data_IF_559359991450
#
_entry.id   IF_559359991450
#
_cell.length_a   1.000
_cell.length_b   1.000
_cell.length_c   1.000
_cell.angle_alpha   90.00
_cell.angle_beta   90.00
_cell.angle_gamma   90.00
#
_symmetry.space_group_name_H-M   'P 1'
#
loop_
_entity.id
_entity.type
_entity.pdbx_description
1 polymer ?
#
# COMPACT_ATOMS: atom_id res chain seq x y z
N UNK A 1 -7.39 -10.84 -8.66
CA UNK A 1 -8.41 -10.37 -7.96
C UNK A 1 -9.72 -9.34 -8.46
N UNK A 2 -10.75 -10.18 -8.36
CA UNK A 2 -11.80 -8.98 -9.07
C UNK A 2 -11.87 -7.49 -8.44
N UNK A 3 -12.24 -6.56 -9.20
CA UNK A 3 -11.91 -5.56 -8.89
C UNK A 3 -13.66 -5.29 -8.21
N UNK A 4 -13.59 -4.72 -6.95
CA UNK A 4 -14.39 -4.25 -6.35
C UNK A 4 -15.28 -3.39 -6.96
N UNK A 5 -16.83 -3.58 -6.64
CA UNK A 5 -17.72 -2.92 -7.24
C UNK A 5 -19.09 -2.34 -6.21
N UNK A 6 -18.60 -2.45 -5.05
CA UNK A 6 -19.79 -1.46 -3.38
C UNK A 6 -18.55 -1.99 -2.49
N UNK A 7 -19.16 -1.17 -1.71
CA UNK A 7 -18.71 -0.79 -0.62
C UNK A 7 -17.69 -2.20 0.30
N UNK A 8 -18.98 -3.05 0.11
CA UNK A 8 -18.70 -4.64 0.94
C UNK A 8 -17.59 -5.26 0.40
N UNK A 9 -17.52 -5.45 -1.04
CA UNK A 9 -16.62 -6.24 -1.71
C UNK A 9 -15.23 -5.26 -1.30
N UNK A 10 -15.06 -3.65 -1.58
CA UNK A 10 -14.40 -3.22 -1.42
C UNK A 10 -13.53 -3.27 0.23
N UNK A 11 -13.97 -3.46 1.38
CA UNK A 11 -13.73 -4.18 2.51
C UNK A 11 -13.12 -5.11 2.73
N UNK A 12 -14.19 -6.16 2.36
CA UNK A 12 -13.61 -7.61 1.93
C UNK A 12 -11.97 -7.92 1.09
N UNK A 13 -12.29 -6.93 -0.04
CA UNK A 13 -10.65 -7.17 -0.54
C UNK A 13 -9.41 -6.38 0.12
N UNK A 14 -9.97 -5.43 1.15
CA UNK A 14 -8.81 -5.31 1.84
C UNK A 14 -8.44 -5.47 2.90
N UNK A 15 -9.34 -5.96 3.67
CA UNK A 15 -9.15 -7.08 5.06
C UNK A 15 -8.63 -8.03 4.06
N UNK A 16 -8.83 -8.73 3.31
CA UNK A 16 -8.35 -10.34 2.81
C UNK A 16 -7.14 -10.17 2.12
N UNK A 17 -6.75 -9.07 1.42
CA UNK A 17 -5.22 -8.89 1.14
C UNK A 17 -4.25 -8.48 2.13
N UNK A 18 -4.85 -7.75 3.28
CA UNK A 18 -4.03 -7.06 4.32
C UNK A 18 -3.57 -7.74 5.27
N UNK A 19 -4.89 -9.26 5.31
CA UNK A 19 -4.27 -10.31 6.18
C UNK A 19 -3.49 -11.09 5.45
N UNK A 20 -3.41 -11.50 4.44
CA UNK A 20 -2.48 -12.47 3.58
C UNK A 20 -1.02 -11.86 3.57
N UNK A 21 -1.33 -10.44 3.28
CA UNK A 21 0.12 -9.78 3.24
C UNK A 21 0.85 -10.32 4.50
N UNK A 22 -0.11 -9.68 5.74
CA UNK A 22 0.96 -9.38 7.25
C UNK A 22 1.11 -11.09 7.68
N UNK A 23 0.37 -12.08 6.88
CA UNK A 23 0.78 -13.57 7.12
C UNK A 23 2.07 -13.93 6.47
N UNK A 24 2.41 -13.19 5.25
CA UNK A 24 3.74 -13.60 4.53
C UNK A 24 5.22 -12.46 5.39
N UNK A 25 4.86 -11.23 5.29
CA UNK A 25 5.64 -10.45 6.26
C UNK A 25 5.62 -11.13 7.71
N UNK A 26 4.67 -12.21 8.40
CA UNK A 26 5.78 -12.28 9.80
C UNK A 26 6.57 -13.89 8.97
N UNK A 27 6.54 -14.45 7.89
CA UNK A 27 7.57 -15.34 7.61
C UNK A 27 9.00 -14.45 7.39
N UNK A 28 9.05 -13.06 7.17
CA UNK A 28 10.63 -12.56 6.99
C UNK A 28 11.66 -12.37 8.08
N UNK A 29 12.23 -13.23 8.30
CA UNK A 29 13.16 -12.87 9.09
C UNK A 29 13.68 -11.88 9.31
N UNK A 30 13.73 -10.85 10.44
CA UNK A 30 13.97 -9.24 10.99
C UNK A 30 15.27 -9.27 10.50
N UNK A 31 16.41 -9.86 10.29
CA UNK A 31 17.79 -10.00 10.05
C UNK A 31 18.06 -9.74 8.81
N UNK A 32 16.78 -9.75 8.16
CA UNK A 32 16.97 -9.76 6.35
C UNK A 32 16.05 -8.75 6.09
N UNK A 33 15.23 -7.97 6.82
CA UNK A 33 14.19 -6.88 6.34
C UNK A 33 15.05 -6.18 5.43
N UNK A 34 16.20 -5.37 5.54
CA UNK A 34 17.05 -4.07 4.83
C UNK A 34 17.75 -4.76 3.79
N UNK A 35 17.92 -6.12 3.82
CA UNK A 35 18.20 -6.48 2.58
C UNK A 35 17.95 -6.27 1.26
N UNK A 36 18.41 -5.41 0.35
CA UNK A 36 18.21 -5.02 -0.77
C UNK A 36 18.12 -5.67 -1.81
N UNK A 37 17.12 -7.50 -1.69
CA UNK A 37 17.30 -8.12 -2.85
C UNK A 37 15.76 -8.00 -3.65
N UNK A 38 14.72 -7.71 -3.49
CA UNK A 38 13.47 -7.82 -3.68
C UNK A 38 13.87 -6.67 -5.35
N UNK A 39 12.92 -7.25 -6.49
CA UNK A 39 12.88 -6.47 -7.60
C UNK A 39 12.08 -4.92 -6.93
N UNK A 40 12.64 -3.74 -7.54
CA UNK A 40 12.02 -2.22 -7.04
C UNK A 40 10.89 -2.08 -7.74
N UNK A 41 10.32 -0.78 -7.81
CA UNK A 41 9.26 0.11 -8.22
C UNK A 41 9.84 0.26 -9.88
N UNK A 42 11.37 0.55 -9.90
CA UNK A 42 11.36 1.08 -10.78
C UNK A 42 11.81 0.11 -11.42
N UNK A 43 12.09 -0.55 -12.96
CA UNK A 43 12.64 -1.82 -13.72
C UNK A 43 14.51 -1.57 -13.35
N UNK A 44 15.40 -2.91 -12.50
CA UNK A 44 16.71 -2.50 -12.63
C UNK A 44 16.71 -2.01 -11.08
N UNK A 45 16.04 -1.84 -10.41
CA UNK A 45 16.22 -1.78 -8.85
C UNK A 45 15.65 -2.59 -8.12
N UNK A 46 16.98 -2.42 -7.01
CA UNK A 46 16.42 -3.30 -6.10
C UNK A 46 15.44 -2.39 -4.86
N UNK A 47 14.94 -3.19 -3.92
CA UNK A 47 14.35 -2.69 -2.65
C UNK A 47 14.13 -3.92 -1.93
N UNK A 48 14.44 -3.27 -0.73
CA UNK A 48 14.18 -4.24 0.71
C UNK A 48 12.90 -4.75 0.92
N UNK A 49 12.58 -5.11 1.56
CA UNK A 49 11.20 -5.72 2.43
C UNK A 49 10.73 -4.41 3.08
N UNK A 50 11.86 -3.94 4.52
CA UNK A 50 11.31 -2.94 4.70
C UNK A 50 11.00 -1.15 3.97
N UNK A 51 11.46 -1.42 2.71
CA UNK A 51 11.22 -0.15 1.85
C UNK A 51 9.88 -1.04 1.36
N UNK A 52 9.38 -2.25 1.16
CA UNK A 52 8.23 -2.20 0.54
C UNK A 52 7.26 -1.89 1.29
N UNK A 53 7.16 -1.88 2.63
CA UNK A 53 6.14 -1.91 3.87
C UNK A 53 6.30 0.08 3.88
N UNK A 54 7.37 0.43 3.91
CA UNK A 54 7.30 1.82 3.58
C UNK A 54 6.74 2.76 2.44
N UNK A 55 6.65 1.78 1.06
CA UNK A 55 6.32 2.06 0.11
C UNK A 55 4.43 2.37 0.29
N UNK A 56 3.88 1.50 0.96
CA UNK A 56 3.06 0.74 1.10
C UNK A 56 2.15 1.74 2.38
N UNK A 57 3.08 1.84 3.35
CA UNK A 57 2.33 3.11 4.21
C UNK A 57 2.50 4.46 3.88
N UNK A 58 3.23 4.46 2.82
CA UNK A 58 3.04 6.22 1.92
C UNK A 58 2.07 6.03 1.33
N UNK A 59 1.28 5.15 0.31
CA UNK A 59 -0.12 5.29 -0.24
C UNK A 59 -1.21 4.89 0.95
N UNK A 60 -0.55 4.80 1.69
CA UNK A 60 -1.78 4.51 2.83
C UNK A 60 -2.16 6.22 3.59
N UNK A 61 -1.23 6.57 3.81
CA UNK A 61 -1.44 7.91 4.23
C UNK A 61 -1.55 8.88 3.04
N UNK A 62 -1.43 8.62 1.94
CA UNK A 62 -1.44 9.75 1.30
C UNK A 62 -3.33 9.21 0.94
N UNK A 63 -3.81 8.65 0.35
CA UNK A 63 -5.23 7.83 0.73
C UNK A 63 -5.93 8.92 2.02
N UNK A 64 -5.50 8.73 2.82
CA UNK A 64 -5.79 9.35 4.29
C UNK A 64 -6.11 10.78 3.96
N UNK A 65 -4.71 11.14 3.78
CA UNK A 65 -4.67 12.34 2.80
C UNK A 65 -6.38 12.86 2.32
N UNK A 66 -6.22 12.39 1.16
CA UNK A 66 -7.74 12.65 0.20
C UNK A 66 -8.46 12.45 0.86
N UNK A 67 -8.84 11.71 1.77
CA UNK A 67 -9.84 11.07 2.18
C UNK A 67 -10.33 12.14 3.22
N UNK A 68 -9.49 12.59 4.26
CA UNK A 68 -9.64 13.70 5.30
C UNK A 68 -10.07 15.34 4.30
N UNK A 69 -9.11 15.26 3.50
CA UNK A 69 -9.24 16.66 2.49
C UNK A 69 -10.81 16.18 1.80
N UNK A 70 -11.06 15.79 1.27
CA UNK A 70 -12.40 14.98 0.74
C UNK A 70 -13.73 15.58 1.84
N UNK A 71 -13.25 14.99 3.26
CA UNK A 71 -14.56 15.21 4.14
C UNK A 71 -14.39 16.79 4.71
N UNK A 72 -13.51 17.37 4.34
CA UNK A 72 -13.49 18.74 4.91
C UNK A 72 -13.19 19.57 3.89
N UNK A 73 -14.38 19.00 2.61
CA UNK A 73 -14.53 20.00 1.03
C UNK A 73 -13.28 20.77 0.82
N UNK A 74 -12.13 19.79 0.97
CA UNK A 74 -10.59 20.83 0.67
C UNK A 74 -10.15 20.32 -0.90
N UNK A 75 -9.30 21.10 -1.37
CA UNK A 75 -8.49 20.67 -2.87
C UNK A 75 -7.76 19.52 -2.31
N UNK A 76 -7.45 18.81 -3.35
CA UNK A 76 -7.15 17.48 -3.14
C UNK A 76 -6.19 17.50 -4.26
N UNK A 77 -4.52 17.26 -4.12
CA UNK A 77 -3.74 17.41 -4.83
C UNK A 77 -3.74 15.82 -5.07
N UNK A 78 -3.36 15.50 -6.58
CA UNK A 78 -3.21 13.82 -7.33
C UNK A 78 -2.02 13.79 -7.83
N UNK A 79 -1.31 12.89 -7.58
CA UNK A 79 -1.16 12.32 -6.78
C UNK A 79 -0.88 12.65 -4.97
N UNK A 80 -0.19 13.47 -5.60
CA UNK A 80 0.79 14.42 -4.18
C UNK A 80 1.16 15.64 -4.49
N UNK A 81 0.90 16.41 -2.92
CA UNK A 81 1.71 17.80 -3.39
C UNK A 81 2.93 18.10 -4.44
N UNK A 82 2.67 18.52 -5.23
CA UNK A 82 4.11 19.19 -5.88
C UNK A 82 4.74 17.73 -6.43
N UNK A 83 3.42 16.72 -6.96
CA UNK A 83 3.91 15.45 -8.00
C UNK A 83 2.91 15.04 -9.00
N UNK A 84 2.90 14.48 -10.53
CA UNK A 84 2.42 14.12 -11.40
C UNK A 84 2.50 13.33 -11.25
N UNK A 85 1.42 12.13 -11.88
CA UNK A 85 0.97 11.15 -12.17
C UNK A 85 2.22 9.99 -12.76
N UNK A 86 3.05 11.02 -13.69
CA UNK A 86 4.16 10.64 -14.53
C UNK A 86 5.48 10.22 -13.65
N UNK A 87 5.35 10.86 -12.59
CA UNK A 87 6.70 10.81 -11.31
C UNK A 87 6.31 9.86 -10.42
N UNK A 88 5.54 8.66 -10.60
CA UNK A 88 5.44 7.76 -9.05
C UNK A 88 6.39 7.21 -8.72
N UNK A 89 7.75 7.19 -9.58
CA UNK A 89 9.10 6.72 -9.01
C UNK A 89 9.57 7.48 -8.05
N UNK A 90 9.68 8.69 -8.28
CA UNK A 90 10.04 9.71 -7.46
C UNK A 90 9.42 10.02 -6.27
N UNK A 91 8.00 10.02 -6.49
CA UNK A 91 6.78 9.51 -5.10
C UNK A 91 7.18 8.70 -4.15
N UNK A 92 7.35 7.13 -4.68
CA UNK A 92 8.23 6.27 -4.08
C UNK A 92 9.66 6.38 -2.92
N UNK A 93 10.35 6.92 -3.79
CA UNK A 93 11.69 7.69 -3.27
C UNK A 93 11.32 8.51 -2.08
N UNK A 94 10.52 9.09 -2.35
CA UNK A 94 9.79 10.25 -1.04
C UNK A 94 9.47 9.41 -0.37
N UNK A 95 8.70 8.04 -0.48
CA UNK A 95 7.93 7.15 0.75
C UNK A 95 9.08 6.76 1.55
N UNK A 96 10.46 6.19 0.74
CA UNK A 96 11.41 5.56 1.69
C UNK A 96 12.48 6.55 2.20
N UNK A 97 12.32 7.64 2.00
CA UNK A 97 12.74 8.71 3.00
C UNK A 97 12.15 9.39 3.77
N UNK A 98 10.67 9.49 3.91
CA UNK A 98 9.81 9.97 5.14
C UNK A 98 9.66 8.97 6.24
N UNK A 99 9.49 7.71 5.96
CA UNK A 99 9.80 6.53 6.65
C UNK A 99 11.49 5.45 7.23
N UNK A 100 12.67 6.64 6.60
CA UNK A 100 13.64 5.72 7.03
C UNK A 100 14.39 5.21 7.88
N UNK A 101 13.73 6.57 8.61
CA UNK A 101 14.60 6.32 10.54
C UNK A 101 13.23 5.84 11.16
N UNK A 102 12.49 5.36 10.53
CA UNK A 102 11.43 4.20 11.91
C UNK A 102 11.73 2.60 11.66
N UNK A 103 12.14 2.12 12.66
CA UNK A 103 12.30 1.00 12.52
C UNK A 103 10.81 -0.22 11.94
N UNK A 104 11.25 -1.07 11.45
CA UNK A 104 10.83 -2.39 10.43
C UNK A 104 9.36 -2.89 11.58
N UNK A 105 9.19 -3.42 12.65
CA UNK A 105 8.06 -3.30 13.24
C UNK A 105 6.97 -2.54 13.52
N UNK A 106 7.61 -1.05 13.46
CA UNK A 106 7.06 0.60 13.82
C UNK A 106 6.22 0.64 12.52
N UNK A 107 7.14 0.38 11.31
CA UNK A 107 5.72 0.74 10.27
C UNK A 107 4.84 -0.69 10.27
N UNK A 108 5.26 -1.54 10.33
CA UNK A 108 3.92 -2.42 10.18
C UNK A 108 2.82 -2.29 10.77
N UNK A 109 3.03 -1.63 12.78
CA UNK A 109 2.40 -1.12 13.14
C UNK A 109 1.09 0.21 12.54
N UNK A 110 2.22 1.37 12.03
CA UNK A 110 1.47 2.58 11.57
C UNK A 110 0.82 1.94 9.71
N UNK A 111 1.47 0.58 9.40
CA UNK A 111 0.70 0.16 8.61
C UNK A 111 -1.27 -0.05 8.96
N UNK A 112 -0.87 -0.72 9.61
CA UNK A 112 -2.05 -1.63 10.50
C UNK A 112 -2.90 -0.21 10.84
N UNK A 113 -2.58 0.85 11.26
CA UNK A 113 -3.30 1.53 12.13
C UNK A 113 -3.62 2.86 11.34
N UNK A 114 -3.10 2.86 9.59
CA UNK A 114 -3.81 3.56 8.59
C UNK A 114 -4.58 2.89 8.06
N UNK A 115 -4.88 1.66 7.45
CA UNK A 115 -5.12 0.56 6.96
C UNK A 115 -6.89 0.40 8.10
N UNK A 116 -6.39 0.45 9.01
CA UNK A 116 -7.80 0.56 10.13
C UNK A 116 -8.47 1.72 10.05
N UNK A 117 -8.27 3.08 10.18
CA UNK A 117 -8.68 4.33 9.74
C UNK A 117 -9.42 4.57 8.30
N UNK A 118 -8.30 3.85 7.29
CA UNK A 118 -9.11 3.92 5.84
C UNK A 118 -10.51 3.12 6.05
N UNK A 119 -10.56 1.78 6.67
CA UNK A 119 -11.70 1.18 7.05
C UNK A 119 -12.91 1.66 7.62
N UNK A 120 -12.28 2.16 8.08
CA UNK A 120 -13.43 3.29 9.02
C UNK A 120 -14.27 4.15 8.50
N UNK A 121 -13.26 5.28 7.80
CA UNK A 121 -13.63 6.13 6.88
C UNK A 121 -14.51 5.54 5.85
N UNK A 122 -14.30 4.31 5.53
CA UNK A 122 -14.98 3.66 4.22
C UNK A 122 -16.54 3.05 4.86
N UNK A 123 -16.49 2.71 6.10
CA UNK A 123 -17.35 2.13 7.10
C UNK A 123 -18.37 3.25 7.19
N UNK A 124 -18.20 4.81 7.32
CA UNK A 124 -18.43 5.80 7.28
C UNK A 124 -19.78 6.43 6.07
N UNK A 125 -19.34 5.94 4.84
CA UNK A 125 -20.00 6.26 3.35
C UNK A 125 -20.51 4.96 3.47
N UNK A 126 -21.85 5.63 2.85
CA UNK A 126 -22.79 4.98 1.74
C UNK A 126 -21.98 4.05 0.48
N UNK A 127 -22.84 2.98 -0.37
CA UNK A 127 -22.25 2.87 -1.77
C UNK A 127 -22.35 3.58 -2.69
N UNK A 128 -23.09 5.11 -2.54
CA UNK A 128 -23.57 5.98 -3.78
C UNK A 128 -22.39 6.67 -3.11
N UNK A 129 -21.38 7.79 -2.26
CA UNK A 129 -20.51 8.08 -2.42
C UNK A 129 -18.95 7.60 -3.04
N UNK A 130 -19.40 5.97 -2.75
CA UNK A 130 -18.25 4.44 -3.26
C UNK A 130 -18.07 4.71 -4.58
N UNK A 131 -19.40 4.29 -5.12
CA UNK A 131 -19.10 4.02 -6.24
C UNK A 131 -20.17 4.23 -7.21
N UNK A 132 -21.07 5.48 -6.96
CA UNK A 132 -22.26 5.39 -7.99
C UNK A 132 -21.68 7.03 -8.64
N UNK A 133 -20.86 7.66 -8.57
CA UNK A 133 -20.28 9.17 -9.13
C UNK A 133 -18.66 8.91 -9.11
N UNK A 134 -18.34 9.62 -10.59
CA UNK A 134 -16.94 9.81 -10.50
C UNK A 134 -16.48 10.60 -9.43
N UNK A 135 -15.30 10.25 -8.92
CA UNK A 135 -14.85 11.09 -7.84
C UNK A 135 -13.22 12.03 -8.34
N UNK A 136 -12.46 11.35 -8.98
CA UNK A 136 -11.52 11.94 -9.26
C UNK A 136 -11.41 11.43 -11.55
N UNK A 137 -11.85 12.37 -12.14
CA UNK A 137 -12.13 12.03 -13.26
C UNK A 137 -12.95 11.13 -14.10
N UNK A 138 -12.49 10.19 -13.93
CA UNK A 138 -13.73 9.07 -14.42
C UNK A 138 -13.79 7.57 -13.31
N UNK A 139 -12.73 8.12 -12.55
CA UNK A 139 -12.58 6.65 -11.42
C UNK A 139 -13.48 7.18 -10.15
N UNK A 140 -14.47 6.41 -9.36
CA UNK A 140 -14.93 6.12 -8.56
C UNK A 140 -14.44 6.33 -7.39
N UNK A 141 -14.52 6.72 -6.01
CA UNK A 141 -13.55 7.25 -4.69
C UNK A 141 -13.30 5.39 -4.35
N UNK A 142 -14.28 4.44 -4.56
CA UNK A 142 -13.70 3.31 -4.09
C UNK A 142 -12.68 2.63 -5.04
N UNK A 143 -13.02 3.22 -6.44
CA UNK A 143 -11.57 2.50 -6.71
C UNK A 143 -10.56 3.21 -6.74
N UNK A 144 -10.16 4.65 -6.33
CA UNK A 144 -9.32 4.85 -6.09
C UNK A 144 -8.71 4.34 -5.00
N UNK A 145 -9.34 4.45 -3.50
CA UNK A 145 -9.22 3.55 -3.07
C UNK A 145 -8.49 2.34 -2.99
N UNK A 146 -8.88 1.45 -3.91
CA UNK A 146 -8.84 0.26 -3.92
C UNK A 146 -7.14 -0.20 -4.64
N UNK A 147 -6.73 0.90 -5.76
CA UNK A 147 -5.97 1.40 -6.41
C UNK A 147 -4.47 1.29 -5.37
N UNK A 148 -4.98 2.14 -4.49
CA UNK A 148 -3.43 2.22 -3.40
C UNK A 148 -3.57 1.91 -1.72
N UNK A 149 -4.86 0.75 -2.11
CA UNK A 149 -4.84 -0.65 -0.57
C UNK A 149 -5.18 -1.56 -0.93
N UNK A 150 -5.91 -2.13 -1.38
CA UNK A 150 -6.14 -3.98 -1.69
C UNK A 150 -5.20 -4.37 -2.94
N UNK A 151 -4.74 -3.42 -4.13
CA UNK A 151 -4.33 -3.97 -5.21
C UNK A 151 -2.72 -3.88 -4.78
N UNK A 152 -2.46 -3.10 -4.18
CA UNK A 152 -1.02 -2.85 -3.94
C UNK A 152 -0.61 -4.27 -2.72
N UNK A 153 -1.41 -4.28 -1.49
CA UNK A 153 -1.33 -5.57 -0.89
C UNK A 153 -0.98 -6.77 -1.68
N UNK A 154 -2.33 -6.91 -2.59
CA UNK A 154 -1.83 -8.15 -3.22
C UNK A 154 -0.74 -8.64 -3.84
N UNK A 155 -0.09 -7.18 -4.35
CA UNK A 155 0.69 -6.86 -5.29
C UNK A 155 2.03 -7.58 -4.52
N UNK A 156 2.20 -6.75 -3.24
CA UNK A 156 3.19 -7.08 -2.58
C UNK A 156 3.24 -8.16 -1.56
N UNK A 157 2.61 -8.98 -1.35
CA UNK A 157 2.14 -10.63 -0.76
C UNK A 157 2.78 -11.33 -1.91
N UNK A 158 2.39 -11.28 -3.23
CA UNK A 158 2.99 -11.57 -4.16
C UNK A 158 4.74 -11.69 -4.32
N UNK A 159 5.23 -10.69 -4.07
CA UNK A 159 6.68 -10.21 -4.54
C UNK A 159 7.19 -10.78 -3.43
N UNK A 160 6.71 -10.59 -2.12
CA UNK A 160 7.36 -11.42 -0.45
C UNK A 160 7.43 -12.71 -0.43
N UNK A 161 6.33 -13.39 -0.96
CA UNK A 161 6.36 -14.73 -1.12
C UNK A 161 7.36 -15.25 -2.33
N UNK A 162 7.32 -14.67 -3.94
CA UNK A 162 7.95 -14.85 -4.66
C UNK A 162 10.21 -14.73 -3.84
N UNK A 163 10.11 -13.50 -3.16
CA UNK A 163 11.77 -13.80 -2.41
C UNK A 163 11.65 -14.84 -1.41
N UNK A 164 10.94 -15.08 -0.56
CA UNK A 164 10.67 -15.86 0.61
C UNK A 164 11.26 -17.70 -0.22
N UNK A 165 10.69 -17.56 -1.25
CA UNK A 165 11.03 -18.69 -1.80
C UNK A 165 12.37 -19.08 -2.20
N UNK A 166 12.78 -17.68 -3.21
CA UNK A 166 14.43 -17.50 -3.83
C UNK A 166 15.69 -17.91 -2.42
N UNK A 167 15.05 -17.53 -1.58
CA UNK A 167 15.86 -17.21 -0.17
C UNK A 167 16.09 -18.24 0.10
N UNK A 168 14.97 -19.17 0.06
CA UNK A 168 14.65 -20.48 1.10
C UNK A 168 15.57 -21.60 0.04
N UNK A 169 15.76 -21.17 -1.33
CA UNK A 169 16.29 -22.56 -2.44
C UNK A 169 17.96 -22.51 -1.93
N UNK A 170 18.61 -21.35 -1.12
CA UNK A 170 20.43 -21.00 -1.00
C UNK A 170 20.63 -22.21 -0.32
N UNK A 171 21.70 -22.97 -0.57
CA UNK A 171 22.19 -24.01 0.79
C UNK A 171 22.96 -23.20 1.29
N UNK A 172 23.61 -22.94 2.59
CA UNK A 172 24.81 -22.60 2.87
C UNK A 172 25.68 -22.94 2.21
N UNK A 173 26.88 -21.90 1.82
CA UNK A 173 28.23 -22.73 1.13
C UNK A 173 28.66 -23.27 2.35
N UNK A 174 29.18 -24.05 2.18
CA UNK A 174 30.33 -24.87 2.54
C UNK A 174 31.29 -24.38 3.51
#
# INVERSE_FOLDING_TARGET
MAIPQDREQLLQAIDSNFNALNAALDQVPLARVDERSLEGHVKGTQISVSELVAYLLGWSDQVLEWLDKDLAGRPIAFPAEGFKWNELGRLAQKFYRDYEAIPYPQRRQRLDAARQRIVSLIQSRDNAALYQCPWYGKWTLGRMIQLNTAAPYANARGRVRKWLRNTSSTPPHA
#
